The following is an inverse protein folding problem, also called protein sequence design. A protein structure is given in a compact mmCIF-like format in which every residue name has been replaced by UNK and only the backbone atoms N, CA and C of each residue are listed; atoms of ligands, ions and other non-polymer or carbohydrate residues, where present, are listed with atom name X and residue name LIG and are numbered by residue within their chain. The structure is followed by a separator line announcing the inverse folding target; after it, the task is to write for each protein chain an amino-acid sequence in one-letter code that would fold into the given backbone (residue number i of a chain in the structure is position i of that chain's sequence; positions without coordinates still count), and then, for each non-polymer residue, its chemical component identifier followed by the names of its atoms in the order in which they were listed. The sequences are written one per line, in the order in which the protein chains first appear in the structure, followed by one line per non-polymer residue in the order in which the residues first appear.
data_IF_419113248541
#
_entry.id   IF_419113248541
#
_cell.length_a   1.000
_cell.length_b   1.000
_cell.length_c   1.000
_cell.angle_alpha   90.00
_cell.angle_beta   90.00
_cell.angle_gamma   90.00
#
_symmetry.space_group_name_H-M   'P 1'
#
loop_
_entity.id
_entity.type
_entity.pdbx_description
1 polymer ?
#
# COMPACT_ATOMS: atom_id res chain seq x y z
N UNK A 1 74.98 -29.55 5.00
CA UNK A 1 75.41 -29.72 6.22
C UNK A 1 75.13 -28.40 6.82
N UNK A 2 74.32 -27.42 7.61
CA UNK A 2 74.27 -28.25 8.55
C UNK A 2 73.19 -26.76 9.18
N UNK A 3 72.21 -27.00 10.38
CA UNK A 3 70.91 -26.46 10.42
C UNK A 3 70.43 -25.58 11.09
N UNK A 4 70.18 -24.65 10.86
CA UNK A 4 69.40 -23.79 11.86
C UNK A 4 68.10 -22.74 11.09
N UNK A 5 66.95 -23.63 10.91
CA UNK A 5 65.77 -23.72 11.25
C UNK A 5 65.16 -21.88 10.72
N UNK A 6 65.51 -21.52 9.53
CA UNK A 6 64.61 -20.37 8.89
C UNK A 6 63.21 -20.44 9.17
N UNK A 7 62.57 -19.07 9.83
CA UNK A 7 61.70 -18.41 9.38
C UNK A 7 60.18 -19.40 9.49
N UNK A 8 59.36 -18.95 11.02
CA UNK A 8 58.00 -19.33 11.07
C UNK A 8 57.56 -17.55 11.80
N UNK A 9 57.05 -16.62 11.43
CA UNK A 9 56.52 -16.31 12.09
C UNK A 9 55.05 -15.28 11.05
N UNK A 10 54.09 -16.03 11.13
CA UNK A 10 53.32 -14.92 10.65
C UNK A 10 51.80 -15.97 11.61
N UNK A 11 51.16 -14.86 12.51
CA UNK A 11 50.18 -15.04 13.11
C UNK A 11 49.95 -14.85 14.16
N UNK A 12 49.30 -13.39 14.93
CA UNK A 12 47.31 -12.98 14.21
C UNK A 12 47.51 -11.75 14.94
N UNK A 13 46.75 -11.28 13.89
CA UNK A 13 45.89 -10.16 14.31
C UNK A 13 44.80 -9.95 14.03
N UNK A 14 43.93 -10.85 13.86
CA UNK A 14 42.66 -10.82 13.39
C UNK A 14 41.62 -9.55 14.39
N UNK A 15 41.80 -8.72 13.68
CA UNK A 15 40.91 -7.68 14.00
C UNK A 15 39.85 -7.69 13.91
N UNK A 16 39.18 -7.87 14.96
CA UNK A 16 37.59 -8.25 15.61
C UNK A 16 36.64 -6.91 15.30
N UNK A 17 36.23 -7.20 14.24
CA UNK A 17 35.39 -6.03 13.46
C UNK A 17 34.07 -6.73 13.73
N UNK A 18 33.62 -7.37 15.09
CA UNK A 18 32.04 -7.14 15.12
C UNK A 18 31.27 -6.35 14.81
N UNK A 19 30.60 -6.10 13.64
CA UNK A 19 29.66 -6.03 13.17
C UNK A 19 29.35 -4.86 13.90
N UNK A 20 29.00 -3.80 13.42
CA UNK A 20 27.75 -2.84 13.82
C UNK A 20 27.09 -2.84 12.70
N UNK A 21 26.20 -4.13 13.07
CA UNK A 21 25.00 -4.19 12.57
C UNK A 21 24.00 -3.01 12.97
N UNK A 22 23.78 -2.05 12.30
CA UNK A 22 22.54 -1.23 12.56
C UNK A 22 21.40 -2.25 13.06
N UNK A 23 20.91 -1.73 14.44
CA UNK A 23 19.55 -2.35 15.08
C UNK A 23 18.53 -2.14 14.07
N UNK A 24 18.40 -2.55 13.48
CA UNK A 24 17.08 -2.26 12.34
C UNK A 24 16.31 -1.74 14.05
N UNK A 25 15.62 -0.75 13.61
CA UNK A 25 14.20 0.38 14.27
C UNK A 25 13.42 -0.81 14.81
N UNK A 26 12.97 -1.22 15.68
CA UNK A 26 12.20 -1.67 16.57
C UNK A 26 11.24 -0.91 15.94
N UNK A 27 10.56 -0.95 14.62
CA UNK A 27 9.57 -0.49 14.30
C UNK A 27 8.18 -0.85 14.82
N UNK A 28 8.13 -0.39 16.28
CA UNK A 28 6.78 -0.24 16.56
C UNK A 28 5.88 0.21 15.51
N UNK A 29 4.51 -0.38 14.96
CA UNK A 29 3.74 0.72 14.28
C UNK A 29 2.93 -0.16 13.14
N UNK A 30 1.93 -1.19 13.97
CA UNK A 30 0.97 -1.90 13.22
C UNK A 30 1.19 -3.07 12.56
N UNK A 31 -0.07 -3.55 12.76
CA UNK A 31 -0.46 -4.97 11.53
C UNK A 31 -0.38 -5.44 10.40
N UNK A 32 0.11 -5.72 9.21
CA UNK A 32 -0.02 -6.01 8.44
C UNK A 32 -1.38 -6.27 7.73
N UNK A 33 -1.98 -5.44 6.75
CA UNK A 33 -3.23 -6.04 5.69
C UNK A 33 -2.74 -5.96 4.43
N UNK A 34 -3.40 -7.30 3.95
CA UNK A 34 -3.34 -7.26 2.47
C UNK A 34 -4.71 -5.97 1.68
N UNK A 35 -4.55 -5.11 0.90
CA UNK A 35 -6.11 -4.76 0.37
C UNK A 35 -5.44 -5.04 -1.46
N UNK A 36 -6.40 -5.47 -2.19
CA UNK A 36 -6.18 -5.70 -3.72
C UNK A 36 -7.11 -4.19 -4.57
N UNK A 37 -6.24 -4.75 -6.01
CA UNK A 37 -7.33 -3.41 -6.81
C UNK A 37 -7.50 -4.59 -7.86
N UNK A 38 -8.50 -4.37 -8.32
CA UNK A 38 -9.05 -5.84 -10.37
C UNK A 38 -8.52 -4.88 -10.65
N UNK A 39 -7.52 -4.86 -11.46
CA UNK A 39 -6.80 -4.51 -12.62
C UNK A 39 -7.70 -4.65 -14.21
N UNK A 40 -8.34 -5.92 -13.75
CA UNK A 40 -8.63 -6.80 -15.14
C UNK A 40 -9.53 -8.11 -15.28
N UNK A 41 -9.33 -8.69 -16.15
CA UNK A 41 -9.49 -10.46 -15.97
C UNK A 41 -8.69 -10.70 -17.21
N UNK A 42 -8.05 -12.29 -17.10
CA UNK A 42 -7.22 -12.46 -18.15
C UNK A 42 -7.87 -14.10 -18.14
N UNK A 43 -8.71 -14.60 -19.12
CA UNK A 43 -9.15 -15.93 -19.10
C UNK A 43 -10.23 -16.64 -18.19
N UNK A 44 -11.63 -15.22 -18.02
CA UNK A 44 -12.25 -15.47 -17.38
C UNK A 44 -11.73 -15.47 -15.76
N UNK A 45 -10.42 -14.89 -15.55
CA UNK A 45 -9.82 -15.03 -14.13
C UNK A 45 -9.80 -13.31 -14.25
N UNK A 46 -10.06 -12.92 -12.47
CA UNK A 46 -10.09 -11.54 -12.27
C UNK A 46 -7.92 -11.43 -11.92
N UNK A 47 -7.30 -10.59 -12.56
CA UNK A 47 -6.32 -10.03 -12.13
C UNK A 47 -6.27 -8.88 -11.05
N UNK A 48 -5.54 -9.34 -10.01
CA UNK A 48 -5.35 -8.18 -8.99
C UNK A 48 -3.86 -7.49 -8.80
N UNK A 49 -4.16 -6.12 -8.38
CA UNK A 49 -2.83 -5.82 -7.75
C UNK A 49 -2.64 -5.59 -6.48
N UNK A 50 -2.07 -6.70 -5.58
CA UNK A 50 -2.18 -6.07 -3.98
C UNK A 50 -1.19 -5.26 -3.55
N UNK A 51 -1.63 -4.94 -2.21
CA UNK A 51 -0.33 -4.04 -1.78
C UNK A 51 -0.65 -4.17 0.41
N UNK A 52 0.64 -4.41 0.06
CA UNK A 52 0.20 -4.49 1.98
C UNK A 52 0.29 -3.19 2.41
N UNK A 53 -0.41 -2.61 3.35
CA UNK A 53 -0.49 -1.66 4.33
C UNK A 53 -0.42 -1.76 5.89
N UNK A 54 0.58 -1.00 6.74
CA UNK A 54 0.46 -1.45 8.13
C UNK A 54 -0.73 -0.22 8.56
N UNK A 55 -1.56 -1.26 9.57
CA UNK A 55 -2.72 -0.53 10.01
C UNK A 55 -2.32 -0.23 11.64
N UNK A 56 -3.00 0.39 12.42
CA UNK A 56 -2.98 0.38 13.73
C UNK A 56 -3.62 -0.85 14.18
N UNK A 57 -2.91 -1.27 15.38
CA UNK A 57 -3.37 -2.77 16.01
C UNK A 57 -4.73 -3.29 16.52
N UNK A 58 -5.11 -4.32 15.88
CA UNK A 58 -6.24 -4.35 16.14
C UNK A 58 -6.53 -5.59 16.43
N UNK A 59 -7.72 -6.71 17.22
CA UNK A 59 -7.60 -7.33 17.11
C UNK A 59 -8.60 -8.56 15.70
N UNK A 60 -8.08 -9.44 15.17
CA UNK A 60 -8.38 -9.84 13.38
C UNK A 60 -9.93 -10.51 14.12
N UNK A 61 -10.32 -10.16 13.65
CA UNK A 61 -12.02 -10.96 13.24
C UNK A 61 -12.25 -11.25 11.55
N UNK A 62 -12.63 -12.44 11.30
CA UNK A 62 -12.91 -13.02 10.28
C UNK A 62 -13.36 -11.98 9.29
N UNK A 63 -13.19 -11.50 8.12
CA UNK A 63 -13.63 -10.59 6.96
C UNK A 63 -13.93 -11.43 5.70
N UNK A 64 -15.05 -10.92 5.32
CA UNK A 64 -15.34 -11.56 3.72
C UNK A 64 -16.45 -12.82 4.05
N UNK A 65 -16.14 -13.50 3.08
CA UNK A 65 -17.72 -14.55 2.67
C UNK A 65 -16.63 -15.87 3.34
N UNK A 66 -17.75 -16.64 3.92
CA UNK A 66 -17.30 -17.64 4.58
C UNK A 66 -16.59 -18.77 3.74
N UNK A 67 -16.38 -18.62 2.84
CA UNK A 67 -15.42 -19.61 1.78
C UNK A 67 -14.15 -19.18 1.64
N UNK A 68 -13.93 -17.80 2.45
CA UNK A 68 -12.14 -17.45 2.40
C UNK A 68 -12.62 -15.55 3.49
N UNK A 69 -12.43 -16.74 4.64
CA UNK A 69 -12.34 -15.58 5.94
C UNK A 69 -11.17 -14.74 5.87
N UNK A 70 -10.08 -15.03 5.08
CA UNK A 70 -9.00 -14.05 5.15
C UNK A 70 -8.60 -13.43 4.05
N UNK A 71 -9.35 -13.73 2.73
CA UNK A 71 -9.22 -12.80 1.45
C UNK A 71 -9.13 -11.37 1.78
N UNK A 72 -7.81 -10.99 1.03
CA UNK A 72 -8.09 -9.39 1.43
C UNK A 72 -9.06 -8.81 0.51
N UNK A 73 -9.78 -7.38 1.27
CA UNK A 73 -10.46 -6.32 0.48
C UNK A 73 -9.96 -6.12 -0.86
N UNK A 74 -10.65 -5.91 -2.11
CA UNK A 74 -11.04 -5.88 -3.07
C UNK A 74 -11.81 -4.35 -3.33
N UNK A 75 -10.93 -3.45 -4.27
CA UNK A 75 -11.30 -2.22 -4.41
C UNK A 75 -11.33 -2.31 -6.37
N UNK A 76 -12.52 -2.33 -6.84
CA UNK A 76 -12.89 -2.43 -8.47
C UNK A 76 -13.26 -1.09 -8.81
N UNK A 77 -12.20 -0.23 -8.97
CA UNK A 77 -12.43 0.93 -9.64
C UNK A 77 -12.67 1.11 -11.16
N UNK A 78 -13.57 2.07 -11.68
CA UNK A 78 -14.42 2.11 -12.60
C UNK A 78 -13.77 3.46 -13.17
N UNK A 79 -13.09 3.43 -14.30
CA UNK A 79 -11.63 4.34 -15.36
C UNK A 79 -12.09 3.77 -16.60
N UNK A 80 -11.98 4.88 -17.61
CA UNK A 80 -12.06 5.01 -19.28
C UNK A 80 -10.24 5.00 -19.90
N UNK A 81 -9.15 4.04 -18.93
CA UNK A 81 -8.23 3.98 -19.90
C UNK A 81 -8.17 2.66 -20.39
N UNK A 82 -6.33 2.40 -20.45
CA UNK A 82 -5.80 1.59 -21.36
C UNK A 82 -5.43 0.56 -20.60
N UNK A 83 -5.84 -0.81 -20.46
CA UNK A 83 -5.15 -1.82 -19.44
C UNK A 83 -3.95 -1.98 -19.08
N UNK A 84 -3.04 -1.61 -19.66
CA UNK A 84 -1.56 -1.20 -19.28
C UNK A 84 -1.47 -0.23 -18.65
N UNK A 85 -1.85 0.85 -18.89
CA UNK A 85 -1.72 2.36 -18.07
C UNK A 85 -2.75 1.61 -16.33
N UNK A 86 -3.62 1.00 -16.47
CA UNK A 86 -4.58 0.71 -15.69
C UNK A 86 -3.70 -0.23 -14.49
N UNK A 87 -2.88 -1.19 -14.82
CA UNK A 87 -1.89 -1.45 -13.92
C UNK A 87 -1.06 -0.49 -13.31
N UNK A 88 -0.27 0.11 -14.04
CA UNK A 88 0.83 1.30 -13.79
C UNK A 88 -0.02 2.13 -12.34
N UNK A 89 -1.00 2.82 -13.20
CA UNK A 89 -1.77 3.65 -12.09
C UNK A 89 -2.40 3.23 -10.59
N UNK A 90 -2.76 2.00 -11.30
CA UNK A 90 -2.71 1.11 -9.38
C UNK A 90 -2.23 1.01 -8.30
N UNK A 91 -1.23 0.61 -9.33
CA UNK A 91 0.24 -0.12 -8.85
C UNK A 91 0.53 1.68 -7.38
N UNK A 92 0.97 2.31 -8.79
CA UNK A 92 1.31 3.64 -8.29
C UNK A 92 0.18 3.94 -6.66
N UNK A 93 -1.11 4.22 -6.99
CA UNK A 93 -1.97 4.32 -5.77
C UNK A 93 -2.27 3.25 -5.28
N UNK A 94 -1.82 1.68 -5.14
CA UNK A 94 -1.25 1.08 -3.89
C UNK A 94 -0.45 1.03 -2.73
N UNK A 95 1.05 1.38 -3.76
CA UNK A 95 2.04 2.30 -3.02
C UNK A 95 2.04 3.30 -2.25
N UNK A 96 1.43 4.22 -2.75
CA UNK A 96 0.90 6.19 -1.95
C UNK A 96 0.24 4.93 -0.69
N UNK A 97 -0.80 4.50 -0.86
CA UNK A 97 -1.67 3.83 0.42
C UNK A 97 -0.84 2.98 1.59
N UNK A 98 -0.03 1.93 0.73
CA UNK A 98 1.28 1.50 1.99
C UNK A 98 1.96 2.64 2.82
N UNK A 99 2.57 3.79 1.52
CA UNK A 99 3.76 4.77 1.85
C UNK A 99 2.96 5.70 3.05
N UNK A 100 1.44 5.73 3.10
CA UNK A 100 0.49 6.71 3.71
C UNK A 100 0.41 5.70 5.44
N UNK A 101 -0.12 4.33 5.26
CA UNK A 101 0.24 3.15 6.11
C UNK A 101 1.43 3.77 7.17
N UNK A 102 2.76 3.13 6.39
CA UNK A 102 3.92 3.43 7.07
C UNK A 102 4.15 5.13 7.89
N UNK A 103 4.05 5.83 7.03
CA UNK A 103 3.89 7.67 7.87
C UNK A 103 2.80 7.54 8.86
N UNK A 104 1.69 6.71 9.15
CA UNK A 104 1.28 6.64 10.16
C UNK A 104 0.95 5.56 11.24
N UNK A 105 2.24 5.04 10.86
CA UNK A 105 2.72 4.49 12.03
C UNK A 105 3.84 4.79 12.20
N UNK A 106 4.62 5.75 12.02
CA UNK A 106 5.91 5.88 12.15
C UNK A 106 6.49 6.86 13.57
N UNK A 107 7.35 6.49 14.38
CA UNK A 107 7.32 7.40 15.42
C UNK A 107 8.17 8.55 15.51
N UNK A 108 9.20 8.70 14.77
CA UNK A 108 9.89 9.47 14.16
C UNK A 108 9.28 10.30 13.41
N UNK A 109 8.82 11.89 13.94
CA UNK A 109 8.17 13.00 13.04
C UNK A 109 8.80 13.20 11.81
N UNK A 110 10.35 13.23 11.46
CA UNK A 110 10.95 13.21 10.18
C UNK A 110 10.72 12.07 9.29
N UNK A 111 10.86 10.64 9.55
CA UNK A 111 10.41 9.76 9.54
C UNK A 111 8.73 10.02 8.80
N UNK A 112 8.02 9.99 9.68
CA UNK A 112 6.56 10.67 9.43
C UNK A 112 6.02 11.21 8.09
N UNK A 113 6.91 12.68 8.17
CA UNK A 113 6.71 13.65 6.75
C UNK A 113 7.36 12.96 5.85
N UNK A 114 8.54 12.56 6.27
CA UNK A 114 9.31 11.83 4.53
C UNK A 114 8.03 10.91 3.88
N UNK A 115 7.50 10.10 4.63
CA UNK A 115 6.91 8.95 4.18
C UNK A 115 5.65 9.57 2.81
N UNK A 116 5.23 10.67 4.38
CA UNK A 116 4.06 10.98 3.87
C UNK A 116 4.18 11.92 2.56
N UNK A 117 5.47 12.89 2.13
CA UNK A 117 6.05 13.12 0.71
C UNK A 117 5.89 12.39 -0.02
N UNK A 118 6.34 10.88 0.10
CA UNK A 118 6.26 10.10 -0.90
C UNK A 118 5.57 9.50 -0.89
N UNK A 119 4.40 9.14 -0.38
CA UNK A 119 3.03 8.80 -0.52
C UNK A 119 2.22 9.58 -1.28
N UNK A 120 2.29 11.50 -1.24
CA UNK A 120 1.91 12.54 -2.15
C UNK A 120 2.25 12.17 -3.27
N UNK A 121 3.80 12.24 -3.51
CA UNK A 121 4.21 11.65 -4.66
C UNK A 121 3.54 9.90 -5.74
N UNK A 122 3.44 9.60 -5.01
CA UNK A 122 2.57 8.34 -6.08
C UNK A 122 1.67 8.75 -5.80
N UNK A 123 0.67 9.34 -5.38
CA UNK A 123 -0.81 9.62 -5.50
C UNK A 123 -0.76 10.81 -6.76
N UNK A 124 0.45 11.34 -7.48
CA UNK A 124 0.82 12.42 -7.76
C UNK A 124 0.78 11.59 -9.56
N UNK A 125 1.69 10.79 -9.07
CA UNK A 125 2.51 10.26 -9.45
C UNK A 125 0.96 9.08 -10.75
N UNK A 126 0.41 8.40 -10.16
CA UNK A 126 -0.85 7.63 -9.87
C UNK A 126 -2.02 8.48 -10.68
N UNK A 127 -2.05 9.87 -10.68
CA UNK A 127 -3.25 10.94 -11.05
C UNK A 127 -2.72 10.82 -12.78
N UNK A 128 -1.29 10.80 -12.56
CA UNK A 128 -0.98 11.35 -14.09
C UNK A 128 -1.48 10.16 -15.22
N UNK A 129 -0.95 8.92 -14.52
CA UNK A 129 -1.30 8.17 -15.58
C UNK A 129 -2.84 7.72 -15.86
N UNK A 130 -3.80 8.92 -15.53
CA UNK A 130 -5.35 8.57 -15.58
C UNK A 130 -5.15 9.79 -16.90
N UNK A 131 -5.01 10.54 -17.27
CA UNK A 131 -4.97 11.77 -18.17
C UNK A 131 -6.24 12.36 -17.58
N UNK A 132 -6.95 12.21 -18.72
CA UNK A 132 -8.75 12.97 -18.68
C UNK A 132 -9.92 11.95 -17.92
N UNK A 133 -9.24 10.64 -17.76
CA UNK A 133 -9.86 9.81 -17.38
C UNK A 133 -10.59 9.82 -15.69
N UNK A 134 -11.58 10.07 -15.74
CA UNK A 134 -12.33 10.18 -14.75
C UNK A 134 -12.53 8.95 -13.55
N UNK A 135 -12.20 8.74 -12.57
CA UNK A 135 -12.37 7.22 -11.57
C UNK A 135 -13.22 7.62 -10.63
N UNK A 136 -14.31 6.29 -10.36
CA UNK A 136 -15.25 6.04 -9.69
C UNK A 136 -14.86 4.85 -8.74
N UNK A 137 -15.60 4.43 -7.76
CA UNK A 137 -15.93 3.27 -7.03
C UNK A 137 -16.93 2.55 -7.64
N UNK A 138 -16.16 1.28 -8.51
CA UNK A 138 -17.37 0.52 -9.46
C UNK A 138 -18.18 -0.58 -8.28
N UNK A 139 -17.20 -1.71 -7.84
CA UNK A 139 -17.73 -2.27 -6.73
C UNK A 139 -16.50 -2.77 -5.91
N UNK A 140 -16.73 -3.04 -4.65
CA UNK A 140 -16.14 -3.65 -3.50
C UNK A 140 -16.42 -5.32 -3.17
N UNK A 141 -15.62 -5.94 -3.00
CA UNK A 141 -15.32 -7.54 -2.22
C UNK A 141 -14.07 -7.69 -2.15
N UNK A 142 -14.03 -9.22 -2.30
CA UNK A 142 -12.90 -9.61 -1.19
C UNK A 142 -11.98 -10.97 -2.85
N UNK A 143 -10.59 -10.74 -2.74
CA UNK A 143 -10.44 -11.29 -3.44
C UNK A 143 -9.67 -12.58 -2.94
N UNK A 144 -10.01 -13.96 -3.41
CA UNK A 144 -9.47 -15.21 -3.86
C UNK A 144 -8.03 -15.32 -4.18
N UNK A 145 -7.29 -14.89 -3.56
CA UNK A 145 -5.92 -15.12 -4.38
C UNK A 145 -5.56 -16.68 -4.91
N UNK A 146 -5.93 -17.21 -4.02
CA UNK A 146 -5.40 -19.18 -4.13
C UNK A 146 -5.85 -19.24 -5.28
N UNK A 147 -7.26 -19.21 -5.12
CA UNK A 147 -8.54 -20.01 -6.83
C UNK A 147 -8.49 -19.05 -7.63
N UNK A 148 -8.13 -17.52 -7.47
CA UNK A 148 -8.36 -16.64 -8.58
C UNK A 148 -9.88 -16.11 -9.09
N UNK A 149 -10.48 -15.66 -7.78
CA UNK A 149 -11.67 -15.29 -7.70
C UNK A 149 -11.94 -14.16 -6.96
N UNK A 150 -12.90 -13.43 -7.70
CA UNK A 150 -13.93 -12.63 -7.33
C UNK A 150 -14.71 -12.55 -6.22
N UNK A 151 -14.96 -12.44 -5.28
CA UNK A 151 -16.10 -12.38 -4.31
C UNK A 151 -16.78 -11.00 -4.47
N UNK A 152 -17.35 -10.95 -5.53
CA UNK A 152 -18.29 -9.35 -5.09
C UNK A 152 -18.99 -9.18 -3.79
N UNK A 153 -19.17 -8.20 -3.12
CA UNK A 153 -20.21 -7.81 -1.87
C UNK A 153 -21.80 -7.44 -2.12
N UNK A 154 -22.52 -8.08 -2.37
CA UNK A 154 -24.01 -7.73 -2.51
C UNK A 154 -24.64 -6.76 -1.60
N UNK A 155 -23.95 -7.06 -0.44
CA UNK A 155 -24.27 -6.79 0.85
C UNK A 155 -23.14 -5.76 1.55
N UNK A 156 -22.48 -4.80 0.82
CA UNK A 156 -21.19 -4.77 1.05
C UNK A 156 -21.05 -3.98 2.26
N UNK A 157 -19.94 -4.31 2.86
CA UNK A 157 -19.60 -3.72 4.62
C UNK A 157 -19.38 -2.12 4.69
N UNK A 158 -19.96 -1.39 5.44
CA UNK A 158 -20.09 0.10 4.81
C UNK A 158 -18.96 0.69 4.84
N UNK A 159 -17.80 0.41 5.94
CA UNK A 159 -16.22 0.57 6.10
C UNK A 159 -15.66 0.28 4.85
N UNK A 160 -15.81 -0.57 3.88
CA UNK A 160 -15.38 -1.33 3.10
C UNK A 160 -16.14 0.00 1.73
N UNK A 161 -16.87 -0.05 1.40
CA UNK A 161 -17.42 0.98 0.69
C UNK A 161 -16.87 2.23 0.96
N UNK A 162 -17.03 2.95 2.09
CA UNK A 162 -16.39 4.16 2.47
C UNK A 162 -14.99 4.15 2.22
N UNK A 163 -14.16 3.35 2.81
CA UNK A 163 -12.73 3.46 2.12
C UNK A 163 -12.33 3.61 0.29
N UNK A 164 -13.10 2.73 -0.50
CA UNK A 164 -13.57 2.95 -1.66
C UNK A 164 -13.46 4.22 -2.43
N UNK A 165 -14.46 4.71 -1.79
CA UNK A 165 -14.60 6.40 -2.00
C UNK A 165 -14.23 7.29 -1.74
N UNK A 166 -13.70 6.58 -0.53
CA UNK A 166 -12.14 8.08 -0.79
C UNK A 166 -11.49 7.54 -1.12
N UNK A 167 -10.73 6.64 -1.73
CA UNK A 167 -9.91 6.24 -2.55
C UNK A 167 -9.71 7.27 -3.86
N UNK A 168 -10.97 6.74 -4.40
CA UNK A 168 -11.51 7.17 -5.50
C UNK A 168 -12.01 8.68 -5.46
N UNK A 169 -12.43 8.80 -4.88
CA UNK A 169 -12.07 10.83 -4.45
C UNK A 169 -10.90 11.44 -4.41
N UNK A 170 -10.27 10.78 -3.38
CA UNK A 170 -8.80 11.36 -3.45
C UNK A 170 -7.72 11.60 -4.43
N UNK A 171 -8.33 10.04 -5.78
CA UNK A 171 -7.22 10.21 -6.68
C UNK A 171 -8.09 11.46 -7.89
N UNK A 172 -9.58 11.39 -7.88
CA UNK A 172 -9.80 12.13 -8.60
C UNK A 172 -9.72 13.98 -8.02
N UNK A 173 -9.39 14.55 -7.06
CA UNK A 173 -8.81 15.57 -6.56
C UNK A 173 -7.27 15.79 -7.01
N UNK A 174 -6.47 14.88 -7.05
CA UNK A 174 -5.31 14.59 -7.30
C UNK A 174 -4.82 14.97 -8.56
N UNK A 175 -6.02 14.70 -9.49
CA UNK A 175 -6.07 14.92 -11.01
C UNK A 175 -6.37 16.41 -11.14
N UNK A 176 -7.13 16.53 -10.70
CA UNK A 176 -7.89 18.48 -10.46
C UNK A 176 -6.53 18.97 -9.85
N UNK A 177 -5.72 18.68 -9.60
CA UNK A 177 -4.22 19.42 -8.75
C UNK A 177 -3.71 19.31 -9.88
N UNK A 178 -3.60 18.52 -10.76
CA UNK A 178 -2.53 18.54 -12.56
C UNK A 178 -2.33 19.74 -13.19
N UNK A 179 -3.58 20.23 -13.17
CA UNK A 179 -4.09 21.48 -13.91
C UNK A 179 -4.27 22.71 -13.62
N UNK A 180 -4.72 22.89 -12.16
CA UNK A 180 -4.96 23.92 -11.35
C UNK A 180 -3.73 24.89 -11.40
N UNK A 181 -3.49 26.40 -11.25
CA UNK A 181 -2.65 27.19 -11.28
C UNK A 181 -2.29 27.09 -9.73
N UNK A 182 -3.32 26.77 -8.78
CA UNK A 182 -3.23 26.40 -7.33
C UNK A 182 -3.67 25.17 -7.21
N UNK A 183 -2.37 24.62 -7.03
CA UNK A 183 -2.86 22.78 -7.18
C UNK A 183 -2.94 22.42 -4.83
N UNK A 184 -2.69 23.01 -4.34
CA UNK A 184 -2.30 22.85 -2.79
C UNK A 184 -3.48 22.77 -2.40
N UNK A 185 -4.70 23.08 -2.22
CA UNK A 185 -6.42 23.27 -2.00
C UNK A 185 -6.42 21.51 -2.52
N UNK A 186 -6.18 21.30 -3.49
CA UNK A 186 -6.85 19.80 -3.62
C UNK A 186 -5.69 18.76 -3.65
N UNK A 187 -4.92 19.18 -3.53
CA UNK A 187 -3.57 17.78 -3.17
C UNK A 187 -3.70 17.84 -1.27
N UNK A 188 -4.20 18.77 -0.73
CA UNK A 188 -4.41 18.47 1.00
C UNK A 188 -5.73 17.62 1.10
N UNK A 189 -7.02 18.52 0.06
CA UNK A 189 -8.41 17.77 0.10
C UNK A 189 -7.71 15.68 -0.36
N UNK A 190 -7.52 15.86 -1.37
CA UNK A 190 -6.89 14.57 -1.93
C UNK A 190 -6.21 13.65 -0.43
N UNK A 191 -5.13 13.96 -0.03
CA UNK A 191 -4.60 13.31 0.78
C UNK A 191 -5.67 13.20 2.53
N UNK A 192 -6.41 14.09 2.94
CA UNK A 192 -7.14 14.18 3.75
C UNK A 192 -8.26 12.96 3.59
N UNK A 193 -8.82 12.54 1.92
CA UNK A 193 -9.61 11.74 1.19
C UNK A 193 -8.76 10.37 2.02
N UNK A 194 -7.50 10.35 1.46
CA UNK A 194 -6.98 8.92 1.81
C UNK A 194 -6.31 8.66 2.94
N UNK A 195 -6.12 9.94 3.99
CA UNK A 195 -5.93 9.34 5.52
C UNK A 195 -7.84 8.59 6.15
N UNK A 196 -8.75 9.23 5.61
CA UNK A 196 -10.13 9.20 5.71
C UNK A 196 -10.22 7.13 5.23
N UNK A 197 -9.78 6.83 4.03
CA UNK A 197 -9.56 5.73 3.31
C UNK A 197 -8.69 4.85 4.39
N UNK A 198 -7.62 5.26 4.87
CA UNK A 198 -6.91 4.40 6.02
C UNK A 198 -7.65 3.72 7.26
N UNK A 199 -8.17 5.13 7.47
CA UNK A 199 -8.95 5.25 8.81
C UNK A 199 -10.42 3.93 8.57
N UNK A 200 -11.36 4.01 7.67
CA UNK A 200 -12.29 3.00 7.14
C UNK A 200 -11.86 1.49 7.08
N UNK A 201 -10.38 1.44 6.36
CA UNK A 201 -9.98 0.13 6.62
C UNK A 201 -9.32 -0.13 7.96
N UNK A 202 -9.08 0.86 8.77
CA UNK A 202 -8.82 0.55 10.54
C UNK A 202 -10.09 -0.17 10.86
N UNK A 203 -11.12 1.07 10.66
CA UNK A 203 -12.66 0.34 11.38
C UNK A 203 -13.29 -0.90 10.80
N UNK A 204 -13.02 -1.37 9.29
CA UNK A 204 -13.58 -2.67 8.73
C UNK A 204 -12.38 -3.91 8.98
N UNK A 205 -11.12 -4.04 9.46
CA UNK A 205 -10.53 -4.75 10.20
C UNK A 205 -10.68 -5.15 11.65
N UNK A 206 -11.27 -3.70 12.76
CA UNK A 206 -11.70 -4.08 13.94
C UNK A 206 -12.06 -4.74 13.80
N UNK A 207 -13.37 -4.49 12.82
CA UNK A 207 -14.87 -5.26 12.82
C UNK A 207 -15.97 -4.09 13.64
N UNK A 208 -15.96 -2.53 13.20
CA UNK A 208 -17.15 -1.51 13.52
C UNK A 208 -18.02 -0.73 12.26
#
# INVERSE_FOLDING_TARGET
MGPVRRALLAMALVVAATLLVPAAPAHAGGQPVTICFKVGEFDGRPVFDCHTIPLPDFKPKPIGPVECLTCPPVFDLWDRIDPGKRIEYLKLLGRGLSLLGESAQAVDPVEQSYLRDLATESFWSSAKQLDDSEVELGQVGWADLKNGKFYGDPEPQPMLVASGVNIAGGIGLMQKALGDPDPEPNIAASLARFDQAYKDLGALFAGW
#
